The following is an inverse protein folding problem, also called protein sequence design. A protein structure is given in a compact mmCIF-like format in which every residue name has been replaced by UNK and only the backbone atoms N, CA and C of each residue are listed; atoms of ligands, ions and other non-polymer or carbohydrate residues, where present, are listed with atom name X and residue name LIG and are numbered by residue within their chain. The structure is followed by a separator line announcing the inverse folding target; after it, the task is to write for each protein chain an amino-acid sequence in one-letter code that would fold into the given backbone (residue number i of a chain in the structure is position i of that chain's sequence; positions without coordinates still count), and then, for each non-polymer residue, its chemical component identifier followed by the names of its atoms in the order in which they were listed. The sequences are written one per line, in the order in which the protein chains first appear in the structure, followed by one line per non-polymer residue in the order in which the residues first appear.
data_IF_070986952976
#
_entry.id   IF_070986952976
#
_cell.length_a   1.000
_cell.length_b   1.000
_cell.length_c   1.000
_cell.angle_alpha   90.00
_cell.angle_beta   90.00
_cell.angle_gamma   90.00
#
_symmetry.space_group_name_H-M   'P 1'
#
loop_
_entity.id
_entity.type
_entity.pdbx_description
1 polymer ?
#
# COMPACT_ATOMS: atom_id res chain seq x y z
N UNK A 1 -12.45 17.17 -6.85
CA UNK A 1 -11.53 16.43 -5.30
C UNK A 1 -10.48 16.65 -4.93
N UNK A 2 -10.25 16.99 -3.85
CA UNK A 2 -9.23 16.39 -2.83
C UNK A 2 -8.35 15.02 -3.64
N UNK A 3 -6.80 15.53 -3.68
CA UNK A 3 -5.75 14.82 -4.14
C UNK A 3 -5.68 13.75 -2.73
N UNK A 4 -4.95 12.52 -2.97
CA UNK A 4 -5.00 11.69 -1.91
C UNK A 4 -3.42 11.13 -2.10
N UNK A 5 -2.61 11.13 -1.46
CA UNK A 5 -1.22 10.19 -1.70
C UNK A 5 -1.03 8.62 -1.23
N UNK A 6 -0.81 8.00 -2.24
CA UNK A 6 -0.86 6.12 -1.85
C UNK A 6 0.07 6.03 -1.55
N UNK A 7 0.85 5.32 -0.33
CA UNK A 7 2.24 5.33 0.07
C UNK A 7 2.39 3.46 0.26
N UNK A 8 2.41 2.95 -0.26
CA UNK A 8 2.55 1.51 -0.30
C UNK A 8 3.51 0.66 -0.08
N UNK A 9 3.85 -0.11 1.18
CA UNK A 9 4.65 -1.19 0.35
C UNK A 9 4.73 -2.31 -0.41
N UNK A 10 5.79 -2.94 -0.91
CA UNK A 10 5.91 -3.85 -1.41
C UNK A 10 4.92 -5.01 -1.90
N UNK A 11 4.56 -5.64 -0.94
CA UNK A 11 3.38 -6.57 -0.46
C UNK A 11 2.27 -6.40 -1.29
N UNK A 12 1.52 -5.01 -0.88
CA UNK A 12 0.44 -4.56 -2.11
C UNK A 12 0.68 -4.83 -3.53
N UNK A 13 1.96 -4.56 -4.01
CA UNK A 13 2.21 -4.54 -5.41
C UNK A 13 2.09 -6.02 -5.95
N UNK A 14 2.76 -7.01 -5.27
CA UNK A 14 3.31 -8.50 -4.90
C UNK A 14 2.13 -9.08 -5.05
N UNK A 15 0.97 -8.56 -4.23
CA UNK A 15 -0.60 -9.31 -4.36
C UNK A 15 -1.15 -9.03 -5.29
N UNK A 16 -1.01 -8.29 -5.94
CA UNK A 16 -1.85 -8.05 -7.31
C UNK A 16 -0.58 -8.59 -8.57
N UNK A 17 0.06 -8.98 -8.64
CA UNK A 17 1.26 -8.96 -9.69
C UNK A 17 1.41 -10.44 -9.56
N UNK A 18 1.50 -11.45 -8.35
CA UNK A 18 2.32 -12.43 -8.49
C UNK A 18 1.42 -13.57 -7.17
N UNK A 19 0.69 -13.01 -6.29
CA UNK A 19 0.06 -13.73 -5.20
C UNK A 19 -1.38 -14.27 -6.31
N UNK A 20 -2.49 -12.94 -6.03
CA UNK A 20 -3.38 -13.05 -6.54
C UNK A 20 -3.54 -13.45 -8.89
N UNK A 21 -2.36 -12.78 -9.12
CA UNK A 21 -2.03 -12.47 -10.57
C UNK A 21 -2.81 -12.13 -11.24
N UNK A 22 -3.79 -10.98 -10.92
CA UNK A 22 -4.51 -10.10 -11.32
C UNK A 22 -4.02 -8.30 -11.73
N UNK A 23 -3.00 -7.89 -12.10
CA UNK A 23 -2.33 -6.79 -12.71
C UNK A 23 -3.44 -5.47 -13.27
N UNK A 24 -5.00 -6.29 -13.25
CA UNK A 24 -5.86 -5.13 -14.46
C UNK A 24 -6.18 -4.33 -12.97
N UNK A 25 -6.12 -5.35 -12.02
CA UNK A 25 -6.90 -4.65 -10.41
C UNK A 25 -6.19 -3.49 -10.08
N UNK A 26 -5.04 -3.77 -9.93
CA UNK A 26 -3.89 -2.75 -9.58
C UNK A 26 -3.45 -1.44 -10.46
N UNK A 27 -3.66 -1.70 -11.59
CA UNK A 27 -4.06 -0.78 -12.78
C UNK A 27 -5.10 0.31 -12.66
N UNK A 28 -6.45 -0.53 -12.66
CA UNK A 28 -7.45 0.36 -11.88
C UNK A 28 -7.26 1.21 -10.97
N UNK A 29 -6.52 1.06 -9.95
CA UNK A 29 -6.28 1.94 -8.58
C UNK A 29 -5.37 3.25 -8.96
N UNK A 30 -4.18 2.41 -9.54
CA UNK A 30 -3.20 3.56 -10.12
C UNK A 30 -3.34 4.22 -11.31
N UNK A 31 -4.56 4.33 -12.01
CA UNK A 31 -4.94 4.79 -12.87
C UNK A 31 -6.07 6.18 -12.48
N UNK A 32 -6.82 5.84 -10.85
CA UNK A 32 -7.90 6.52 -10.31
C UNK A 32 -7.46 8.10 -10.24
N UNK A 33 -8.27 8.78 -11.20
CA UNK A 33 -7.51 10.44 -11.02
C UNK A 33 -7.08 11.09 -9.79
N UNK A 34 -7.95 10.65 -8.73
CA UNK A 34 -7.15 11.05 -7.38
C UNK A 34 -6.08 10.72 -6.77
N UNK A 35 -5.69 9.82 -7.21
CA UNK A 35 -4.59 9.02 -6.49
C UNK A 35 -3.32 9.19 -7.24
N UNK A 36 -2.50 9.94 -6.32
CA UNK A 36 -1.09 9.93 -6.59
C UNK A 36 0.01 9.01 -5.99
N UNK A 37 0.38 8.01 -6.68
CA UNK A 37 1.26 6.82 -5.77
C UNK A 37 2.90 7.89 -5.83
N UNK A 38 2.98 7.07 -4.57
CA UNK A 38 4.28 7.65 -3.90
C UNK A 38 4.94 5.99 -3.56
N UNK A 39 6.43 5.83 -4.00
CA UNK A 39 7.16 4.56 -3.67
C UNK A 39 8.80 5.07 -3.27
N UNK A 40 9.40 4.67 -2.40
CA UNK A 40 10.53 4.28 -1.93
C UNK A 40 11.47 3.35 -3.01
N UNK A 41 12.37 4.07 -3.32
CA UNK A 41 13.94 2.98 -4.81
C UNK A 41 13.63 1.75 -3.66
N UNK A 42 14.03 1.21 -2.84
CA UNK A 42 13.85 -0.55 -2.12
C UNK A 42 12.69 -0.74 -2.76
N UNK A 43 11.87 -0.59 -2.35
CA UNK A 43 10.33 -0.70 -2.93
C UNK A 43 9.84 -1.06 -4.57
N UNK A 44 10.84 -0.12 -5.54
CA UNK A 44 10.59 -0.23 -6.76
C UNK A 44 11.45 -1.32 -7.16
N UNK A 45 13.05 -1.59 -6.54
CA UNK A 45 13.53 -2.93 -6.93
C UNK A 45 12.87 -4.11 -6.76
N UNK A 46 12.27 -4.07 -5.15
CA UNK A 46 11.13 -5.07 -5.11
C UNK A 46 10.36 -5.77 -5.94
N UNK A 47 9.65 -4.46 -6.63
CA UNK A 47 8.51 -4.28 -7.33
C UNK A 47 8.93 -4.96 -9.52
N UNK A 48 10.92 -4.42 -9.56
CA UNK A 48 10.37 -4.85 -10.56
C UNK A 48 10.75 -6.49 -10.97
N UNK A 49 11.14 -7.10 -10.03
CA UNK A 49 11.99 -8.23 -9.69
C UNK A 49 10.60 -9.33 -9.85
N UNK A 50 9.27 -8.87 -9.60
CA UNK A 50 7.96 -9.55 -9.70
C UNK A 50 8.47 -9.96 -11.38
N UNK A 51 7.63 -11.18 -11.59
CA UNK A 51 7.79 -11.90 -13.40
C UNK A 51 6.79 -11.25 -13.88
N UNK A 52 5.31 -10.60 -13.59
CA UNK A 52 4.44 -9.94 -14.28
C UNK A 52 4.90 -8.41 -13.95
N UNK A 53 5.70 -8.12 -13.73
CA UNK A 53 6.12 -6.32 -13.91
C UNK A 53 6.02 -5.66 -15.49
N UNK A 54 6.47 -6.77 -16.29
CA UNK A 54 6.67 -6.23 -17.54
C UNK A 54 5.55 -5.50 -18.03
N UNK A 55 3.97 -6.60 -17.57
CA UNK A 55 2.57 -6.29 -18.11
C UNK A 55 2.66 -4.55 -17.33
N UNK A 56 2.79 -4.55 -16.62
CA UNK A 56 2.32 -3.36 -16.23
C UNK A 56 3.94 -1.59 -16.10
N UNK A 57 4.66 -2.57 -16.27
CA UNK A 57 6.13 -1.26 -16.40
C UNK A 57 5.85 0.05 -17.19
N UNK A 58 5.38 0.49 -17.95
CA UNK A 58 4.41 1.57 -18.88
C UNK A 58 3.96 2.13 -17.68
N UNK A 59 3.09 1.52 -17.00
CA UNK A 59 2.36 2.34 -16.33
C UNK A 59 2.88 2.75 -14.58
N UNK A 60 3.48 1.60 -14.16
CA UNK A 60 4.63 2.03 -13.11
C UNK A 60 5.11 2.92 -13.54
N UNK A 61 5.42 3.23 -14.43
CA UNK A 61 6.59 4.26 -14.76
C UNK A 61 6.10 5.83 -14.47
N UNK A 62 5.03 5.51 -15.58
CA UNK A 62 4.18 6.87 -15.75
C UNK A 62 3.52 7.80 -14.51
N UNK A 63 3.27 6.63 -13.68
CA UNK A 63 1.92 6.59 -11.92
C UNK A 63 2.60 6.84 -11.17
N UNK A 64 3.72 6.18 -10.88
CA UNK A 64 4.21 5.96 -9.72
C UNK A 64 5.60 6.65 -9.24
N UNK A 65 5.49 7.96 -8.73
CA UNK A 65 6.98 8.81 -8.21
C UNK A 65 7.31 8.22 -6.95
N UNK A 66 8.83 8.03 -7.83
CA UNK A 66 10.00 7.69 -6.62
C UNK A 66 10.25 8.63 -5.64
N UNK A 67 10.29 8.71 -4.74
CA UNK A 67 10.79 9.54 -3.45
C UNK A 67 12.14 9.26 -3.60
N UNK A 68 12.92 9.85 -3.38
CA UNK A 68 14.26 9.72 -3.73
C UNK A 68 14.74 10.61 -2.04
N UNK A 69 14.94 10.47 -0.75
CA UNK A 69 15.08 11.18 0.06
C UNK A 69 16.70 10.72 0.29
N UNK A 70 17.78 11.18 0.11
CA UNK A 70 19.20 11.15 0.78
C UNK A 70 18.72 11.04 2.59
N UNK A 71 19.02 9.68 2.79
CA UNK A 71 19.00 9.72 4.22
C UNK A 71 17.65 9.93 4.77
N UNK A 72 16.58 8.56 4.49
CA UNK A 72 15.49 8.41 5.32
C UNK A 72 16.10 7.77 6.65
N UNK A 73 17.38 7.37 6.78
CA UNK A 73 17.69 6.99 8.14
C UNK A 73 17.90 7.96 9.05
N UNK A 74 18.52 9.22 8.56
CA UNK A 74 18.55 10.29 9.38
C UNK A 74 17.15 11.28 10.36
N UNK A 75 16.53 10.71 9.40
CA UNK A 75 14.72 11.74 9.79
C UNK A 75 14.32 10.72 11.10
N UNK A 76 14.66 9.57 10.99
CA UNK A 76 14.28 8.44 11.97
C UNK A 76 15.76 8.18 13.15
N UNK A 77 16.25 8.47 12.70
CA UNK A 77 17.40 7.76 13.71
C UNK A 77 17.38 7.52 15.02
N UNK A 78 16.59 8.14 15.63
CA UNK A 78 16.28 8.00 16.95
C UNK A 78 15.52 6.82 17.50
N UNK A 79 14.66 6.32 16.13
CA UNK A 79 14.01 5.19 16.61
C UNK A 79 14.54 4.45 15.74
N UNK A 80 15.39 4.18 14.44
CA UNK A 80 15.92 2.77 13.49
C UNK A 80 17.11 2.78 14.01
N UNK A 81 17.37 1.63 14.40
CA UNK A 81 18.89 1.30 13.57
C UNK A 81 19.37 1.23 12.39
N UNK A 82 20.78 1.55 11.76
CA UNK A 82 21.38 1.67 10.64
C UNK A 82 21.19 0.69 9.96
N UNK A 83 20.78 -0.69 10.60
CA UNK A 83 20.66 -1.69 9.53
C UNK A 83 18.60 -2.10 9.35
N UNK A 84 18.27 -1.70 10.47
CA UNK A 84 16.85 -1.51 9.56
C UNK A 84 16.42 -0.72 8.82
N UNK A 85 17.10 0.46 8.62
CA UNK A 85 16.88 1.26 7.33
C UNK A 85 17.24 0.74 5.73
N UNK A 86 17.64 -0.48 5.49
CA UNK A 86 17.39 -1.19 4.53
C UNK A 86 16.49 -2.02 4.28
N UNK A 87 15.37 -1.87 4.81
CA UNK A 87 14.00 -2.46 4.31
C UNK A 87 13.04 -1.89 3.83
N UNK A 88 12.08 -1.77 2.81
CA UNK A 88 11.02 -1.31 2.08
C UNK A 88 10.12 -0.62 3.05
N UNK A 89 9.80 -1.44 3.89
CA UNK A 89 9.07 -1.10 4.59
C UNK A 89 9.06 0.44 5.38
N UNK A 90 10.19 0.75 5.95
CA UNK A 90 10.83 1.78 6.80
C UNK A 90 10.86 3.15 5.35
N UNK A 91 11.00 2.82 4.16
CA UNK A 91 10.89 4.09 3.28
C UNK A 91 8.97 4.37 3.21
N UNK A 92 8.42 3.44 3.26
CA UNK A 92 6.79 3.47 3.68
C UNK A 92 6.46 4.69 5.09
N UNK A 93 7.33 4.26 5.90
CA UNK A 93 7.25 4.92 7.39
C UNK A 93 7.89 6.97 7.31
N UNK A 94 8.95 6.40 6.42
CA UNK A 94 9.56 7.70 6.29
C UNK A 94 9.41 8.96 5.56
N UNK A 95 8.74 8.37 4.57
CA UNK A 95 7.61 8.91 3.61
C UNK A 95 6.30 9.60 3.83
N UNK A 96 5.39 8.49 4.50
CA UNK A 96 4.40 8.86 5.48
C UNK A 96 4.69 9.84 6.70
N UNK A 97 5.56 9.81 7.35
CA UNK A 97 6.00 11.08 8.36
C UNK A 97 6.10 12.35 7.56
N UNK A 98 7.03 12.47 6.53
CA UNK A 98 7.15 13.72 5.78
C UNK A 98 5.97 14.25 5.28
N UNK A 99 4.73 13.27 5.00
CA UNK A 99 3.59 13.87 4.03
C UNK A 99 2.88 14.24 5.11
N UNK A 100 2.89 13.63 6.61
CA UNK A 100 2.40 14.46 7.81
C UNK A 100 3.04 15.32 7.89
N UNK A 101 4.29 15.19 8.25
CA UNK A 101 4.71 17.10 8.89
C UNK A 101 4.56 18.18 7.41
N UNK A 102 4.22 17.88 6.35
CA UNK A 102 3.88 18.71 5.29
C UNK A 102 2.30 18.95 5.17
N UNK A 103 1.83 18.01 6.16
CA UNK A 103 0.04 18.27 6.47
C UNK A 103 -0.48 17.98 4.70
N UNK A 104 -0.22 17.05 3.95
CA UNK A 104 -0.58 16.64 2.75
C UNK A 104 -1.49 15.13 3.50
N UNK A 105 -2.39 15.12 2.44
CA UNK A 105 -3.45 13.89 2.67
C UNK A 105 -2.70 12.79 2.32
N UNK A 106 -2.81 11.61 2.53
CA UNK A 106 -2.44 10.11 2.34
C UNK A 106 -2.73 8.87 2.91
N UNK A 107 -2.95 8.09 2.35
CA UNK A 107 -3.22 6.54 2.80
C UNK A 107 -2.09 5.93 2.53
N UNK A 108 -1.46 5.41 3.93
CA UNK A 108 -0.59 4.08 3.39
C UNK A 108 -0.73 2.77 3.75
N UNK A 109 -0.29 2.24 3.12
CA UNK A 109 -0.73 0.37 2.87
C UNK A 109 0.63 -0.43 3.11
N UNK A 110 0.36 -1.22 4.20
CA UNK A 110 1.37 -1.75 5.37
C UNK A 110 0.61 -2.88 5.45
N UNK A 111 1.23 -4.11 5.21
CA UNK A 111 0.55 -5.62 5.93
C UNK A 111 1.38 -6.05 6.72
N UNK A 112 2.72 -5.40 6.85
CA UNK A 112 3.48 -6.41 8.15
C UNK A 112 2.69 -5.53 9.89
N UNK A 113 2.63 -6.63 10.49
CA UNK A 113 2.23 -6.25 11.91
C UNK A 113 2.77 -5.91 12.88
N UNK A 114 4.37 -5.82 12.22
CA UNK A 114 5.45 -5.38 13.69
C UNK A 114 5.07 -4.13 12.91
N UNK A 115 5.38 -3.57 11.80
CA UNK A 115 5.72 -1.90 11.17
C UNK A 115 4.33 -1.50 11.56
N UNK A 116 3.06 -1.76 11.47
CA UNK A 116 1.93 -1.40 12.15
C UNK A 116 2.24 -0.96 13.81
N UNK A 117 2.80 -1.97 14.36
CA UNK A 117 2.43 -1.89 15.51
C UNK A 117 3.81 -0.72 15.72
N UNK A 118 4.92 -0.58 15.18
CA UNK A 118 5.57 0.45 14.98
C UNK A 118 4.84 1.69 15.25
N UNK A 119 4.34 2.34 14.10
CA UNK A 119 3.90 3.37 13.63
C UNK A 119 2.81 3.76 15.01
N UNK A 120 1.92 2.58 15.56
CA UNK A 120 0.93 3.13 16.60
C UNK A 120 1.63 3.54 17.81
N UNK A 121 2.86 2.63 18.16
CA UNK A 121 3.87 3.22 19.11
C UNK A 121 4.55 4.60 19.17
N UNK A 122 5.07 5.04 17.97
CA UNK A 122 5.97 6.02 17.65
C UNK A 122 5.06 7.26 17.19
N UNK A 123 4.53 6.58 16.20
CA UNK A 123 3.79 7.91 15.57
C UNK A 123 1.81 7.98 15.40
N UNK A 124 1.34 7.52 16.30
CA UNK A 124 -0.12 7.48 16.76
C UNK A 124 -0.87 7.75 15.30
N UNK A 125 -1.11 9.52 14.97
CA UNK A 125 -1.54 10.36 14.15
C UNK A 125 -1.02 9.58 12.81
N UNK A 126 -0.07 9.24 12.31
CA UNK A 126 0.03 8.04 11.41
C UNK A 126 -0.88 7.21 10.84
N UNK A 127 -0.69 6.43 12.63
CA UNK A 127 -1.22 5.13 12.21
C UNK A 127 -2.84 4.55 12.31
N UNK A 128 -3.46 6.29 12.02
CA UNK A 128 -4.99 6.47 11.57
C UNK A 128 -5.00 6.27 9.96
N UNK A 129 -4.17 6.31 9.58
CA UNK A 129 -4.03 6.73 8.14
C UNK A 129 -3.37 5.39 7.50
N UNK A 130 -3.09 4.41 8.54
CA UNK A 130 -2.59 3.03 7.67
C UNK A 130 -3.49 2.26 7.13
N UNK A 131 -3.32 1.20 6.44
CA UNK A 131 -4.74 0.03 6.04
C UNK A 131 -3.60 -1.05 5.38
N UNK A 132 -4.39 -1.76 5.93
CA UNK A 132 -3.96 -3.11 4.92
C UNK A 132 -4.08 -3.35 3.38
N UNK A 133 -3.34 -3.96 2.76
CA UNK A 133 -4.25 -4.30 1.22
C UNK A 133 -5.35 -4.48 1.03
N UNK A 134 -5.85 -5.53 1.95
CA UNK A 134 -7.32 -5.95 1.97
C UNK A 134 -8.29 -4.78 2.52
N UNK A 135 -7.84 -3.95 3.60
CA UNK A 135 -8.91 -2.70 3.75
C UNK A 135 -8.45 -1.84 2.72
N UNK A 136 -7.26 -1.35 1.47
CA UNK A 136 -7.83 -0.63 0.55
C UNK A 136 -8.28 -1.11 -0.42
N UNK A 137 -8.21 -2.41 -0.38
CA UNK A 137 -9.68 -3.05 -1.72
C UNK A 137 -10.78 -2.40 -1.15
N UNK A 138 -11.17 -2.50 0.32
CA UNK A 138 -12.74 -1.97 0.76
C UNK A 138 -12.65 -0.79 0.56
N UNK A 139 -11.89 -0.01 0.63
CA UNK A 139 -11.53 1.81 0.40
C UNK A 139 -11.78 1.98 -0.83
N UNK A 140 -11.21 1.51 -1.97
CA UNK A 140 -11.41 1.33 -3.29
C UNK A 140 -12.76 1.03 -3.74
N UNK A 141 -13.50 0.51 -3.32
CA UNK A 141 -14.96 0.21 -2.99
C UNK A 141 -16.03 0.94 -2.34
N UNK A 142 -15.49 1.13 -1.00
CA UNK A 142 -17.12 1.65 -0.26
C UNK A 142 -16.57 3.41 -0.41
N UNK A 143 -15.37 3.83 -0.29
CA UNK A 143 -15.09 5.00 -0.86
C UNK A 143 -15.00 6.07 -2.11
N UNK A 144 -13.91 4.85 -2.80
CA UNK A 144 -13.61 5.55 -4.30
C UNK A 144 -14.28 4.97 -4.85
N UNK A 145 -15.26 4.31 -4.84
CA UNK A 145 -16.06 3.97 -6.08
C UNK A 145 -15.48 3.08 -6.89
N UNK A 146 -14.07 2.46 -6.84
CA UNK A 146 -13.11 2.14 -8.13
C UNK A 146 -13.60 0.99 -8.52
N UNK A 147 -14.31 0.13 -7.15
CA UNK A 147 -14.69 -1.38 -7.64
C UNK A 147 -16.33 -1.43 -7.12
N UNK A 148 -17.34 -2.23 -8.03
CA UNK A 148 -18.24 -2.39 -7.51
C UNK A 148 -18.19 -3.63 -6.08
N UNK A 149 -19.16 -3.49 -5.76
CA UNK A 149 -18.82 -4.32 -4.10
C UNK A 149 -18.71 -6.09 -4.53
N UNK A 150 -19.49 -6.43 -5.79
CA UNK A 150 -19.10 -7.92 -6.54
C UNK A 150 -17.74 -7.99 -6.93
N UNK A 151 -16.73 -6.70 -7.75
CA UNK A 151 -15.76 -7.33 -7.81
C UNK A 151 -14.53 -6.57 -6.37
N UNK A 152 -15.18 -6.44 -5.40
CA UNK A 152 -14.29 -6.10 -4.12
C UNK A 152 -14.02 -7.62 -3.46
N UNK A 153 -15.75 -7.94 -3.38
CA UNK A 153 -15.22 -9.61 -2.83
C UNK A 153 -15.10 -10.35 -3.75
N UNK A 154 -14.81 -10.44 -5.18
CA UNK A 154 -14.20 -11.49 -6.19
C UNK A 154 -12.72 -11.43 -5.47
N UNK A 155 -12.14 -9.72 -5.52
CA UNK A 155 -10.77 -9.71 -5.43
C UNK A 155 -10.22 -9.99 -4.25
N UNK A 156 -11.15 -9.96 -2.78
CA UNK A 156 -10.88 -10.27 -1.77
C UNK A 156 -10.55 -11.90 -2.08
N UNK A 157 -11.43 -12.61 -2.22
CA UNK A 157 -11.75 -14.18 -2.45
C UNK A 157 -10.50 -14.82 -3.17
N UNK A 158 -9.77 -13.94 -4.27
CA UNK A 158 -8.94 -14.68 -4.66
C UNK A 158 -7.71 -14.11 -4.01
N UNK A 159 -7.53 -13.01 -3.05
CA UNK A 159 -6.23 -12.78 -1.94
C UNK A 159 -6.47 -13.95 -0.70
N UNK A 160 -7.92 -14.34 -0.56
CA UNK A 160 -8.06 -15.20 0.67
C UNK A 160 -7.37 -16.49 0.29
N UNK A 161 -7.78 -17.48 -1.06
CA UNK A 161 -6.76 -18.01 -1.81
C UNK A 161 -5.82 -18.03 -2.37
N UNK A 162 -4.97 -17.25 -2.05
CA UNK A 162 -3.87 -16.50 -2.63
C UNK A 162 -2.84 -17.36 -1.41
N UNK A 163 -1.45 -17.17 -2.02
CA UNK A 163 0.00 -17.03 -0.86
C UNK A 163 0.06 -15.70 0.00
N UNK A 164 -0.75 -14.68 -0.60
CA UNK A 164 -0.93 -13.43 0.70
C UNK A 164 -1.25 -13.52 1.95
N UNK A 165 0.12 -13.09 2.88
CA UNK A 165 -0.34 -13.50 4.17
C UNK A 165 -1.35 -12.82 5.30
N UNK A 166 -2.27 -13.45 4.79
CA UNK A 166 -3.93 -12.40 5.84
C UNK A 166 -4.39 -13.86 6.12
N UNK A 167 -5.37 -13.66 7.70
CA UNK A 167 -6.25 -14.62 8.35
C UNK A 167 -7.20 -14.24 7.65
N UNK A 168 -8.02 -15.74 6.85
CA UNK A 168 -9.49 -15.47 6.14
C UNK A 168 -10.22 -15.46 6.98
N UNK A 169 -10.22 -15.16 8.27
CA UNK A 169 -11.65 -14.61 9.25
C UNK A 169 -11.63 -13.09 8.78
N UNK A 170 -10.05 -12.10 8.79
CA UNK A 170 -10.30 -10.92 8.98
C UNK A 170 -10.49 -10.50 7.10
N UNK A 171 -10.36 -11.73 6.32
CA UNK A 171 -10.88 -11.41 4.82
C UNK A 171 -12.40 -11.48 4.73
N UNK A 172 -12.97 -12.32 5.72
CA UNK A 172 -14.14 -12.49 5.89
C UNK A 172 -15.13 -11.39 6.22
N UNK A 173 -14.54 -10.72 7.28
CA UNK A 173 -14.54 -9.83 8.02
C UNK A 173 -15.34 -8.89 7.09
N UNK A 174 -13.82 -8.22 6.01
CA UNK A 174 -14.08 -7.16 5.37
C UNK A 174 -14.91 -6.82 4.03
N UNK A 175 -15.15 -8.43 3.79
CA UNK A 175 -16.03 -8.97 2.59
C UNK A 175 -17.65 -8.52 3.35
N UNK A 176 -17.89 -8.69 4.73
CA UNK A 176 -19.21 -8.26 5.60
C UNK A 176 -19.16 -6.95 5.52
N UNK A 177 -18.58 -6.00 5.68
CA UNK A 177 -18.57 -4.75 5.96
C UNK A 177 -18.55 -4.13 4.28
N UNK A 178 -17.96 -4.51 3.15
CA UNK A 178 -18.13 -4.07 1.97
C UNK A 178 -19.75 -4.42 1.54
N UNK A 179 -20.53 -5.56 1.85
CA UNK A 179 -22.08 -5.95 1.51
C UNK A 179 -22.70 -4.60 2.46
N UNK A 180 -22.56 -4.06 3.50
CA UNK A 180 -22.99 -2.50 4.42
C UNK A 180 -22.84 -1.74 3.69
N UNK A 181 -21.74 -0.93 3.18
CA UNK A 181 -21.17 0.01 2.10
C UNK A 181 -22.45 -0.09 1.01
#
# INVERSE_FOLDING_TARGET
MVEVTIVPDSSFYICFLDDINKPQYFIRMLSYETFKFVSGPLIKKEIINSSNYPMIEKVVGARIQIFVYYNYGEILRPLFSFDEIKRGEHEVIVISYILYLFNIRFITILDDNETKKFLLRNFPHISTKVTGTIGFVKLSCCTYKIFSKDEAISILNLIKKSRFRVKGDIVDQIMEEIKRC
#
